data_IF_650472285330
#
_entry.id   IF_650472285330
#
_cell.length_a   1.000
_cell.length_b   1.000
_cell.length_c   1.000
_cell.angle_alpha   90.00
_cell.angle_beta   90.00
_cell.angle_gamma   90.00
#
_symmetry.space_group_name_H-M   'P 1'
#
loop_
_entity.id
_entity.type
_entity.pdbx_description
1 polymer ?
#
# COMPACT_ATOMS: atom_id res chain seq x y z
N UNK A 1 13.34 17.29 62.98
CA UNK A 1 14.60 15.73 63.65
C UNK A 1 14.57 14.82 61.86
N UNK A 2 14.83 15.83 60.62
CA UNK A 2 15.35 15.52 58.96
C UNK A 2 16.46 14.66 59.50
N UNK A 3 16.45 13.42 59.42
CA UNK A 3 17.52 12.68 59.03
C UNK A 3 17.84 12.92 57.22
N UNK A 4 19.55 13.35 57.70
CA UNK A 4 20.38 13.85 56.53
C UNK A 4 21.06 12.67 55.50
N UNK A 5 20.91 11.29 56.01
CA UNK A 5 20.95 10.57 55.09
C UNK A 5 19.55 10.33 53.83
N UNK A 6 18.42 10.84 54.21
CA UNK A 6 16.83 10.69 53.29
C UNK A 6 16.96 12.07 52.19
N UNK A 7 17.36 13.25 52.58
CA UNK A 7 18.14 13.80 51.64
C UNK A 7 19.08 13.68 50.37
N UNK A 8 20.02 12.91 50.87
CA UNK A 8 21.50 12.53 49.69
C UNK A 8 20.59 11.27 49.10
N UNK A 9 19.48 10.78 49.45
CA UNK A 9 18.79 9.39 49.11
C UNK A 9 17.75 9.95 47.75
N UNK A 10 17.14 10.92 48.24
CA UNK A 10 16.22 11.91 47.38
C UNK A 10 17.09 12.48 46.30
N UNK A 11 17.73 13.43 46.71
CA UNK A 11 18.61 13.78 45.78
C UNK A 11 18.97 12.64 44.63
N UNK A 12 20.03 11.38 45.27
CA UNK A 12 19.96 10.49 44.05
C UNK A 12 19.32 9.98 43.44
N UNK A 13 18.26 9.72 44.48
CA UNK A 13 16.91 8.72 43.62
C UNK A 13 16.34 10.14 41.90
N UNK A 14 16.49 10.80 42.76
CA UNK A 14 15.97 12.15 41.37
C UNK A 14 17.00 12.47 40.33
N UNK A 15 18.22 12.49 40.34
CA UNK A 15 19.08 12.37 39.26
C UNK A 15 19.16 11.14 38.52
N UNK A 16 18.54 9.74 38.96
CA UNK A 16 18.50 8.99 38.58
C UNK A 16 17.23 8.45 37.70
N UNK A 17 15.72 9.24 37.93
CA UNK A 17 14.66 8.99 37.61
C UNK A 17 15.20 10.16 36.33
N UNK A 18 15.49 11.36 36.37
CA UNK A 18 16.18 12.59 35.41
C UNK A 18 16.56 11.67 34.49
N UNK A 19 17.97 10.80 34.72
CA UNK A 19 18.64 9.77 33.78
C UNK A 19 17.80 9.42 32.53
N UNK A 20 16.95 8.54 33.58
CA UNK A 20 15.95 7.69 32.84
C UNK A 20 15.03 8.15 32.25
N UNK A 21 14.73 9.58 32.60
CA UNK A 21 13.48 10.38 31.89
C UNK A 21 14.01 10.70 30.19
N UNK A 22 15.43 11.34 30.22
CA UNK A 22 16.61 11.56 29.19
C UNK A 22 16.95 10.34 28.13
N UNK A 23 16.86 9.30 29.00
CA UNK A 23 17.26 8.16 27.88
C UNK A 23 15.57 7.20 27.20
N UNK A 24 14.69 7.66 27.80
CA UNK A 24 13.05 7.51 27.02
C UNK A 24 12.84 8.22 25.85
N UNK A 25 13.12 9.48 26.01
CA UNK A 25 12.78 10.47 24.64
C UNK A 25 14.15 10.48 23.35
N UNK A 26 14.99 9.47 23.52
CA UNK A 26 16.09 9.26 22.90
C UNK A 26 15.41 8.28 21.82
N UNK A 27 14.45 7.55 21.77
CA UNK A 27 14.26 6.15 21.30
C UNK A 27 13.13 6.21 20.12
N UNK A 28 12.49 7.39 19.70
CA UNK A 28 11.73 7.55 18.39
C UNK A 28 12.05 8.07 17.31
N UNK A 29 12.91 7.98 16.94
CA UNK A 29 13.36 7.55 15.41
C UNK A 29 13.16 6.62 13.94
N UNK A 30 12.01 6.57 13.89
CA UNK A 30 11.79 5.47 13.05
C UNK A 30 12.51 6.18 11.91
N UNK A 31 12.90 5.64 11.19
CA UNK A 31 13.89 6.08 9.90
C UNK A 31 12.46 6.07 8.40
N UNK A 32 12.06 6.99 8.26
CA UNK A 32 11.28 6.72 7.43
C UNK A 32 11.77 5.87 6.17
N UNK A 33 11.23 4.76 5.78
CA UNK A 33 11.84 3.63 4.89
C UNK A 33 12.19 5.13 3.28
N UNK A 34 13.35 4.61 2.91
CA UNK A 34 13.63 5.76 1.88
C UNK A 34 12.45 5.67 0.83
N UNK A 35 11.93 6.52 0.44
CA UNK A 35 10.78 6.54 -0.95
C UNK A 35 11.56 5.77 -1.81
N UNK A 36 11.32 4.75 -1.80
CA UNK A 36 11.55 3.18 -2.67
C UNK A 36 11.47 4.13 -4.01
N UNK A 37 12.23 4.06 -4.86
CA UNK A 37 12.44 4.79 -5.97
C UNK A 37 11.31 4.22 -7.15
N UNK A 38 10.19 5.38 -6.84
CA UNK A 38 8.80 5.18 -7.80
C UNK A 38 9.49 4.79 -9.23
N UNK A 39 9.01 3.44 -9.52
CA UNK A 39 9.61 2.89 -10.65
C UNK A 39 8.62 3.31 -12.06
N UNK A 40 9.40 4.00 -12.84
CA UNK A 40 8.60 4.70 -13.75
C UNK A 40 8.43 3.78 -14.99
N UNK A 41 7.61 2.83 -15.59
CA UNK A 41 7.15 2.25 -16.55
C UNK A 41 7.65 3.00 -17.85
N UNK A 42 9.04 2.76 -18.40
CA UNK A 42 9.68 3.37 -19.67
C UNK A 42 8.61 3.27 -20.99
N UNK A 43 8.17 1.73 -20.81
CA UNK A 43 7.60 1.31 -22.29
C UNK A 43 6.67 0.38 -21.64
N UNK A 44 5.85 0.05 -22.54
CA UNK A 44 4.93 -1.65 -22.70
C UNK A 44 4.76 -2.14 -23.92
N UNK A 45 4.94 -3.14 -23.88
CA UNK A 45 5.24 -4.01 -25.17
C UNK A 45 3.38 -4.85 -24.94
N UNK A 46 2.78 -4.70 -26.56
CA UNK A 46 1.36 -5.44 -26.36
C UNK A 46 1.52 -6.72 -27.06
N UNK A 47 1.59 -7.90 -26.58
CA UNK A 47 1.71 -9.19 -26.80
C UNK A 47 0.91 -9.40 -28.05
N UNK A 48 -0.14 -8.55 -28.40
CA UNK A 48 -1.21 -9.11 -29.08
C UNK A 48 -2.22 -8.17 -29.34
N UNK A 49 -3.41 -7.50 -30.14
CA UNK A 49 -4.68 -7.25 -29.55
C UNK A 49 -5.18 -7.46 -31.01
N UNK A 50 -6.65 -7.94 -30.64
CA UNK A 50 -7.31 -8.31 -31.65
C UNK A 50 -8.78 -7.23 -31.39
N UNK A 51 -9.13 -6.52 -32.39
CA UNK A 51 -9.96 -6.19 -32.46
C UNK A 51 -11.29 -6.44 -33.36
N UNK A 52 -12.68 -5.95 -32.69
CA UNK A 52 -13.91 -6.50 -33.03
C UNK A 52 -14.66 -4.90 -33.91
N UNK A 53 -15.55 -5.09 -35.54
CA UNK A 53 -16.33 -4.39 -35.55
C UNK A 53 -17.44 -3.88 -34.57
N UNK A 54 -18.31 -2.48 -34.51
CA UNK A 54 -19.10 -2.49 -33.91
C UNK A 54 -20.45 -3.30 -34.26
N UNK A 55 -21.23 -4.19 -33.38
CA UNK A 55 -22.27 -5.01 -33.66
C UNK A 55 -21.69 -6.53 -34.19
N UNK A 56 -20.52 -6.89 -33.60
CA UNK A 56 -19.88 -8.26 -34.08
C UNK A 56 -21.02 -9.11 -32.75
N UNK A 57 -21.04 -9.98 -33.81
CA UNK A 57 -21.79 -11.01 -32.51
C UNK A 57 -21.16 -12.36 -32.21
N UNK A 58 -21.36 -12.76 -31.28
CA UNK A 58 -20.99 -14.37 -30.53
C UNK A 58 -22.62 -15.38 -30.25
N UNK A 59 -22.69 -16.28 -30.36
CA UNK A 59 -23.86 -16.59 -30.19
C UNK A 59 -25.29 -16.00 -29.81
N UNK A 60 -25.25 -15.25 -30.91
CA UNK A 60 -26.70 -14.36 -31.03
C UNK A 60 -26.51 -12.97 -29.57
N UNK A 61 -25.30 -12.85 -28.70
CA UNK A 61 -24.97 -11.69 -27.76
C UNK A 61 -23.99 -10.70 -28.78
N UNK A 62 -24.51 -9.01 -29.08
CA UNK A 62 -23.23 -8.08 -29.24
C UNK A 62 -21.51 -8.52 -28.43
N UNK A 63 -20.55 -8.89 -28.92
CA UNK A 63 -19.37 -8.19 -28.31
C UNK A 63 -18.81 -7.15 -27.98
N UNK A 64 -18.68 -6.80 -26.93
CA UNK A 64 -18.34 -5.29 -27.17
C UNK A 64 -18.23 -4.87 -25.80
N UNK A 65 -17.50 -3.78 -25.12
CA UNK A 65 -17.62 -3.03 -23.85
C UNK A 65 -16.67 -3.45 -22.87
N UNK A 66 -15.37 -4.61 -23.64
CA UNK A 66 -14.49 -5.55 -23.07
C UNK A 66 -13.49 -4.70 -22.57
N UNK A 67 -12.96 -4.49 -21.08
CA UNK A 67 -11.68 -3.68 -21.20
C UNK A 67 -10.36 -4.57 -20.32
N UNK A 68 -11.10 -5.87 -20.26
CA UNK A 68 -9.95 -7.04 -19.42
C UNK A 68 -10.40 -8.69 -20.03
N UNK A 69 -9.85 -9.54 -20.03
CA UNK A 69 -10.04 -10.87 -20.10
C UNK A 69 -8.57 -11.42 -19.25
N UNK A 70 -9.19 -12.54 -18.47
CA UNK A 70 -7.89 -13.08 -17.75
C UNK A 70 -8.31 -15.29 -17.76
N UNK A 71 -7.30 -15.61 -18.11
CA UNK A 71 -7.91 -17.09 -17.91
C UNK A 71 -7.54 -17.78 -16.50
N UNK A 72 -8.34 -18.22 -15.79
CA UNK A 72 -7.48 -19.37 -14.81
C UNK A 72 -7.64 -20.62 -15.09
N UNK A 73 -6.23 -21.10 -15.01
CA UNK A 73 -5.91 -22.42 -15.61
C UNK A 73 -6.48 -24.01 -14.60
N UNK A 74 -6.34 -23.37 -13.44
CA UNK A 74 -7.12 -24.14 -12.51
C UNK A 74 -8.15 -24.34 -12.32
N UNK A 75 -9.13 -23.65 -12.72
CA UNK A 75 -10.69 -23.86 -12.93
C UNK A 75 -11.09 -24.37 -15.08
N UNK A 76 -10.28 -24.07 -15.49
CA UNK A 76 -10.41 -23.81 -16.45
C UNK A 76 -11.82 -22.73 -17.30
N UNK A 77 -11.57 -21.72 -16.90
CA UNK A 77 -12.40 -20.67 -16.93
C UNK A 77 -12.12 -19.57 -17.15
N UNK A 78 -12.73 -18.73 -18.32
CA UNK A 78 -12.08 -17.49 -18.83
C UNK A 78 -12.69 -16.15 -17.35
N UNK A 79 -12.34 -15.03 -17.23
CA UNK A 79 -13.03 -14.26 -16.30
C UNK A 79 -12.98 -12.80 -17.54
N UNK A 80 -14.04 -12.47 -17.85
CA UNK A 80 -14.16 -10.98 -18.77
C UNK A 80 -14.41 -10.04 -17.90
N UNK A 81 -14.21 -8.73 -18.01
CA UNK A 81 -14.60 -7.18 -17.08
C UNK A 81 -14.95 -6.78 -17.91
N UNK A 82 -16.19 -6.14 -18.36
CA UNK A 82 -17.27 -5.16 -19.12
C UNK A 82 -16.64 -3.60 -18.21
N UNK A 83 -16.72 -2.74 -18.82
CA UNK A 83 -16.65 -1.93 -18.41
C UNK A 83 -17.48 -0.87 -19.10
N UNK A 84 -18.70 -0.32 -18.35
CA UNK A 84 -19.82 0.59 -19.14
C UNK A 84 -19.28 2.08 -19.06
N UNK A 85 -19.20 2.30 -20.43
CA UNK A 85 -18.84 3.91 -21.04
C UNK A 85 -19.86 4.44 -20.59
N UNK A 86 -20.49 4.96 -19.59
CA UNK A 86 -21.81 5.39 -19.04
C UNK A 86 -21.14 6.91 -19.67
N UNK A 87 -20.77 7.18 -20.77
CA UNK A 87 -20.70 8.77 -20.78
C UNK A 87 -21.76 9.73 -19.39
N UNK A 88 -21.56 9.96 -18.69
CA UNK A 88 -22.71 11.25 -18.02
C UNK A 88 -22.29 12.07 -18.82
N UNK A 89 -23.62 12.75 -19.93
CA UNK A 89 -23.95 13.87 -20.47
C UNK A 89 -23.93 14.93 -19.82
#
# INVERSE_FOLDING_TARGET
MSSPHRSKFILFTSFLLLIMFLALSATTSFARPPNGGRMTVASTEFLGIVTFDTGTEFAGTEVGGLSGITYDAKRGVYYVLSDDRTQAR
#
